data_IF_558645141504
#
_entry.id   IF_558645141504
#
_cell.length_a   1.000
_cell.length_b   1.000
_cell.length_c   1.000
_cell.angle_alpha   90.00
_cell.angle_beta   90.00
_cell.angle_gamma   90.00
#
_symmetry.space_group_name_H-M   'P 1'
#
loop_
_entity.id
_entity.type
_entity.pdbx_description
1 polymer ?
#
# COMPACT_ATOMS: atom_id res chain seq x y z
N UNK A 1 -11.61 -2.40 0.84
CA UNK A 1 -10.23 -2.81 1.50
C UNK A 1 -9.02 -3.46 0.38
N UNK A 2 -8.24 -3.16 0.35
CA UNK A 2 -6.53 -3.36 -0.10
C UNK A 2 -6.52 -4.92 0.12
N UNK A 3 -6.12 -5.96 -0.43
CA UNK A 3 -5.26 -6.91 -0.05
C UNK A 3 -3.72 -7.17 0.34
N UNK A 4 -3.21 -7.53 1.02
CA UNK A 4 -1.80 -7.47 1.56
C UNK A 4 -0.41 -7.42 0.01
N UNK A 5 0.18 -6.56 0.56
CA UNK A 5 0.71 -6.33 -1.12
C UNK A 5 2.11 -7.15 -0.75
N UNK A 6 2.52 -7.86 -2.17
CA UNK A 6 3.70 -8.46 -1.60
C UNK A 6 4.78 -7.96 -1.08
N UNK A 7 5.79 -8.51 -0.71
CA UNK A 7 6.89 -7.95 -0.42
C UNK A 7 7.95 -8.90 -0.19
N UNK A 8 8.84 -9.12 -1.54
CA UNK A 8 9.91 -10.09 -1.52
C UNK A 8 10.85 -9.48 -1.34
N UNK A 9 11.99 -9.21 -0.16
CA UNK A 9 13.31 -9.42 0.25
C UNK A 9 14.85 -9.67 -0.32
N UNK A 10 14.36 -10.80 -0.88
CA UNK A 10 15.20 -12.34 -0.84
C UNK A 10 15.19 -12.94 -2.06
N UNK A 11 15.76 -13.54 -2.48
CA UNK A 11 15.87 -14.77 -3.24
C UNK A 11 16.63 -15.92 -3.10
N UNK A 12 16.22 -16.47 -2.58
CA UNK A 12 16.62 -17.80 -1.58
C UNK A 12 17.43 -17.30 -0.45
N UNK A 13 18.25 -17.50 0.00
CA UNK A 13 18.94 -17.40 1.55
C UNK A 13 19.50 -15.46 1.08
N UNK A 14 19.75 -15.14 -0.62
CA UNK A 14 20.49 -13.83 -0.55
C UNK A 14 18.98 -12.29 -0.11
N UNK A 15 19.77 -11.56 0.38
CA UNK A 15 18.84 -10.27 0.88
C UNK A 15 19.32 -9.58 -0.20
N UNK A 16 18.29 -8.94 -0.83
CA UNK A 16 17.91 -8.43 -2.03
C UNK A 16 18.49 -6.88 -1.54
N UNK A 17 19.53 -5.78 -2.15
CA UNK A 17 20.12 -4.47 -1.61
C UNK A 17 18.84 -3.88 -2.06
N UNK A 18 18.61 -2.64 -1.13
CA UNK A 18 17.94 -1.41 -0.71
C UNK A 18 17.71 -0.79 -2.22
N UNK A 19 18.82 -0.76 -2.99
CA UNK A 19 18.21 -0.31 -4.16
C UNK A 19 17.70 -1.44 -5.28
N UNK A 20 18.07 -2.19 -5.11
CA UNK A 20 16.92 -3.58 -6.43
C UNK A 20 15.49 -3.48 -5.94
N UNK A 21 15.50 -3.07 -4.20
CA UNK A 21 13.95 -3.25 -3.65
C UNK A 21 13.36 -2.01 -4.01
N UNK A 22 13.94 -0.97 -4.56
CA UNK A 22 13.09 0.55 -5.39
C UNK A 22 12.87 0.39 -6.01
N UNK A 23 13.25 -0.96 -7.08
CA UNK A 23 12.17 -1.15 -8.44
C UNK A 23 10.87 -1.73 -8.25
N UNK A 24 10.49 -2.17 -7.37
CA UNK A 24 9.47 -3.46 -7.51
C UNK A 24 8.61 -3.19 -5.94
N UNK A 25 9.68 -3.25 -4.96
CA UNK A 25 9.17 -3.15 -3.94
C UNK A 25 7.47 -2.78 -3.45
N UNK A 26 6.57 -3.31 -2.58
CA UNK A 26 5.62 -3.11 -2.19
C UNK A 26 4.61 -2.84 -3.35
N UNK A 27 4.36 -2.89 -4.25
CA UNK A 27 2.99 -3.41 -5.10
C UNK A 27 3.41 -4.43 -6.02
N UNK A 28 1.84 -5.19 -5.84
CA UNK A 28 1.45 -5.96 -6.46
C UNK A 28 0.91 -5.66 -7.86
N UNK A 29 1.79 -6.11 -9.51
CA UNK A 29 1.54 -5.42 -10.43
C UNK A 29 0.10 -6.41 -10.65
N UNK A 30 -0.89 -7.66 -9.72
CA UNK A 30 -1.97 -7.99 -10.66
C UNK A 30 -3.26 -6.91 -10.22
N UNK A 31 -2.44 -5.59 -8.93
CA UNK A 31 -3.81 -5.10 -9.10
C UNK A 31 -3.97 -3.89 -10.37
N UNK A 32 -3.27 -3.88 -11.05
CA UNK A 32 -3.02 -3.27 -12.33
C UNK A 32 -2.66 -3.96 -13.79
N UNK A 33 -3.70 -5.19 -13.81
CA UNK A 33 -3.94 -5.70 -15.05
C UNK A 33 -2.41 -6.49 -15.15
N UNK A 34 -1.49 -7.00 -14.00
CA UNK A 34 0.04 -7.28 -14.42
C UNK A 34 1.03 -6.16 -14.91
N UNK A 35 0.59 -4.97 -14.92
CA UNK A 35 1.72 -4.15 -15.19
C UNK A 35 2.71 -3.92 -14.38
N UNK A 36 3.87 -3.96 -14.92
CA UNK A 36 5.33 -4.40 -14.08
C UNK A 36 5.53 -3.03 -13.26
N UNK A 37 5.08 -1.57 -13.88
CA UNK A 37 5.07 -0.42 -13.29
C UNK A 37 3.90 -0.54 -12.64
N UNK A 38 3.62 0.49 -11.37
CA UNK A 38 2.17 0.87 -11.04
C UNK A 38 2.05 1.78 -11.96
N UNK A 39 0.78 2.15 -12.29
CA UNK A 39 0.26 2.81 -12.77
C UNK A 39 0.28 4.60 -11.86
N UNK A 40 0.26 5.94 -12.41
CA UNK A 40 -0.02 6.76 -12.23
C UNK A 40 -1.71 7.07 -12.14
N UNK A 41 -2.24 7.07 -10.75
CA UNK A 41 -3.52 6.65 -10.44
C UNK A 41 -4.07 8.41 -10.44
N UNK A 42 -4.62 8.69 -11.22
CA UNK A 42 -4.87 10.64 -11.97
C UNK A 42 -6.34 10.33 -11.18
N UNK A 43 -6.70 10.50 -9.70
CA UNK A 43 -8.18 10.58 -9.12
C UNK A 43 -7.48 10.76 -7.72
N UNK A 44 -8.56 11.26 -7.18
CA UNK A 44 -8.21 11.43 -6.09
C UNK A 44 -9.34 11.15 -4.73
N UNK A 45 -10.31 10.43 -5.56
CA UNK A 45 -11.43 9.88 -5.28
C UNK A 45 -11.27 8.10 -4.95
N UNK A 46 -11.82 7.73 -4.47
CA UNK A 46 -11.59 6.14 -4.57
C UNK A 46 -13.33 5.30 -4.40
N UNK A 47 -13.87 4.27 -4.60
CA UNK A 47 -15.49 4.42 -4.47
C UNK A 47 -14.61 2.67 -3.62
N UNK A 48 -15.57 2.49 -2.51
CA UNK A 48 -16.16 1.14 -2.22
C UNK A 48 -16.94 0.27 -2.92
N UNK A 49 -16.88 -1.06 -3.05
CA UNK A 49 -17.30 -2.29 -3.67
C UNK A 49 -18.84 -2.33 -3.20
N UNK A 50 -19.41 -2.09 -1.72
CA UNK A 50 -20.00 -2.22 -0.97
C UNK A 50 -20.54 -1.65 0.24
N UNK A 51 -21.61 -0.98 0.39
CA UNK A 51 -21.60 -0.17 1.65
C UNK A 51 -20.80 -1.06 3.16
N UNK A 52 -21.22 -2.11 3.06
CA UNK A 52 -20.48 -2.68 4.30
C UNK A 52 -18.65 -2.39 4.44
N UNK A 53 -18.31 -2.59 3.22
CA UNK A 53 -16.82 -2.05 2.88
C UNK A 53 -16.76 -0.50 3.01
N UNK A 54 -17.70 0.50 2.94
CA UNK A 54 -17.66 1.69 3.98
C UNK A 54 -17.69 1.82 5.06
N UNK A 55 -18.37 0.99 5.57
CA UNK A 55 -18.37 0.93 7.06
C UNK A 55 -17.23 0.53 7.78
N UNK A 56 -16.66 -1.28 6.94
CA UNK A 56 -15.41 -1.30 7.63
C UNK A 56 -14.39 -0.42 7.53
N UNK A 57 -14.34 0.66 6.12
CA UNK A 57 -12.99 1.38 6.42
C UNK A 57 -13.09 2.62 7.21
N UNK A 58 -14.39 2.84 7.98
CA UNK A 58 -14.57 3.92 8.77
C UNK A 58 -13.81 3.25 10.40
N UNK A 59 -14.74 1.94 10.61
CA UNK A 59 -14.52 1.46 12.05
C UNK A 59 -13.54 0.89 11.80
N UNK A 60 -12.21 0.64 10.77
CA UNK A 60 -11.00 0.52 10.74
C UNK A 60 -10.11 2.01 11.41
N UNK A 61 -10.39 2.72 10.83
CA UNK A 61 -10.02 4.01 10.80
C UNK A 61 -10.11 4.83 11.96
N UNK A 62 -11.34 4.95 12.50
CA UNK A 62 -11.64 5.69 13.83
C UNK A 62 -11.19 4.55 14.77
N UNK A 63 -10.70 3.35 15.02
CA UNK A 63 -10.67 2.36 16.07
C UNK A 63 -11.68 1.48 16.75
N UNK A 64 -12.63 1.40 15.87
CA UNK A 64 -13.22 0.75 16.14
C UNK A 64 -13.47 -0.72 16.30
N UNK A 65 -12.71 -1.15 15.29
CA UNK A 65 -12.39 -2.37 14.87
C UNK A 65 -11.18 -2.70 14.20
N UNK A 66 -10.37 -3.66 14.44
CA UNK A 66 -9.10 -3.84 14.27
C UNK A 66 -9.10 -4.85 12.64
N UNK A 67 -8.90 -4.24 11.63
CA UNK A 67 -8.45 -4.39 10.27
C UNK A 67 -8.37 -6.08 10.43
N UNK A 68 -8.77 -7.19 9.90
CA UNK A 68 -7.63 -8.00 9.57
C UNK A 68 -6.19 -8.67 9.63
N UNK A 69 -5.14 -8.98 10.04
CA UNK A 69 -4.03 -9.24 9.64
C UNK A 69 -3.58 -9.12 8.66
N UNK A 70 -2.49 -8.75 8.20
CA UNK A 70 -2.11 -8.26 7.15
C UNK A 70 -2.72 -7.58 6.06
N UNK A 71 -4.01 -6.88 6.32
CA UNK A 71 -4.22 -5.77 5.22
C UNK A 71 -4.36 -4.40 6.09
N UNK A 72 -4.93 -3.23 4.88
CA UNK A 72 -5.03 -2.07 5.59
C UNK A 72 -6.47 -1.87 5.55
N UNK A 73 -6.41 -0.72 5.67
CA UNK A 73 -7.85 -0.13 5.88
C UNK A 73 -8.87 0.05 4.76
N UNK A 74 -7.94 0.49 3.57
CA UNK A 74 -8.38 0.76 1.97
C UNK A 74 -8.20 2.05 1.63
N UNK A 75 -9.17 2.58 0.74
CA UNK A 75 -8.64 3.72 0.15
C UNK A 75 -9.88 4.44 0.03
N UNK A 76 -9.78 5.64 0.02
CA UNK A 76 -11.26 6.51 0.05
C UNK A 76 -11.29 8.09 -0.23
N UNK A 77 -9.81 8.76 0.05
CA UNK A 77 -9.53 10.11 -0.91
C UNK A 77 -7.97 10.29 -0.33
N UNK A 78 -7.30 11.41 -1.15
CA UNK A 78 -6.20 11.36 -1.60
C UNK A 78 -5.50 12.19 -0.28
N UNK A 79 -6.44 13.29 0.38
CA UNK A 79 -6.08 13.30 1.98
C UNK A 79 -5.62 12.58 2.72
N UNK A 80 -6.35 11.11 3.07
CA UNK A 80 -5.71 10.24 3.86
C UNK A 80 -4.67 9.19 3.04
N UNK A 81 -5.12 8.75 2.19
CA UNK A 81 -4.21 7.89 1.17
C UNK A 81 -4.52 7.86 -0.05
N UNK A 82 -3.38 7.40 -0.99
CA UNK A 82 -2.98 7.24 -2.30
C UNK A 82 -1.94 6.50 -2.59
N UNK A 83 -2.45 5.30 -3.70
CA UNK A 83 -1.60 4.19 -4.27
C UNK A 83 -0.59 4.29 -4.61
N UNK A 84 0.08 6.08 -5.26
CA UNK A 84 1.67 6.39 -5.60
C UNK A 84 2.08 6.95 -4.30
N UNK A 85 1.52 7.52 -3.68
CA UNK A 85 2.17 8.31 -2.21
C UNK A 85 2.72 7.18 -1.10
N UNK A 86 1.48 5.75 -0.76
CA UNK A 86 1.77 4.66 -0.23
C UNK A 86 3.38 3.44 -1.12
N UNK A 87 3.45 4.09 -2.14
CA UNK A 87 4.58 2.98 -2.98
C UNK A 87 5.79 3.71 -2.25
N UNK A 88 5.89 5.10 -2.33
CA UNK A 88 6.86 5.80 -2.13
C UNK A 88 6.99 5.95 -0.28
N UNK A 89 5.95 5.70 0.08
CA UNK A 89 6.39 5.48 2.10
C UNK A 89 7.16 3.63 2.41
N UNK A 90 6.31 3.10 1.47
CA UNK A 90 7.02 1.66 1.95
C UNK A 90 8.31 1.80 1.17
N UNK A 91 8.51 2.07 -0.08
CA UNK A 91 9.79 2.10 -0.56
C UNK A 91 10.73 2.68 0.72
N UNK A 92 10.57 3.57 1.01
CA UNK A 92 11.53 4.96 1.53
C UNK A 92 12.16 4.21 2.98
N UNK A 93 10.71 3.53 3.74
CA UNK A 93 10.99 2.93 4.80
C UNK A 93 12.10 1.70 4.90
N UNK A 94 11.87 0.75 3.69
CA UNK A 94 12.60 -0.27 3.67
C UNK A 94 14.08 0.44 3.52
N UNK A 95 14.15 1.39 2.38
CA UNK A 95 15.85 1.92 2.04
C UNK A 95 16.13 2.52 3.08
N UNK A 96 15.36 2.88 4.00
CA UNK A 96 16.12 3.80 5.45
C UNK A 96 15.78 3.06 6.23
N UNK A 97 15.38 1.56 6.40
CA UNK A 97 14.97 0.68 8.06
C UNK A 97 14.60 1.27 8.73
N UNK A 98 13.43 1.87 8.20
CA UNK A 98 12.77 2.47 9.59
C UNK A 98 11.24 1.91 9.47
N UNK A 99 10.60 2.38 10.84
CA UNK A 99 9.43 1.68 11.05
C UNK A 99 8.63 2.16 10.34
N UNK A 100 8.28 3.24 9.69
CA UNK A 100 7.27 3.77 8.61
C UNK A 100 7.72 4.81 8.19
N UNK A 101 6.95 5.62 7.13
CA UNK A 101 6.98 6.67 6.25
C UNK A 101 5.84 7.17 5.99
N UNK A 102 5.96 8.73 6.19
CA UNK A 102 4.14 9.19 5.68
C UNK A 102 4.71 10.59 5.09
N UNK A 103 3.93 10.57 3.72
CA UNK A 103 4.26 11.72 2.93
C UNK A 103 3.61 12.88 3.01
N UNK A 104 3.85 14.05 3.10
CA UNK A 104 2.87 15.49 3.25
C UNK A 104 3.32 16.44 1.80
N UNK A 105 1.92 16.73 1.96
CA UNK A 105 2.62 17.70 0.66
C UNK A 105 2.63 18.99 1.15
#
# INVERSE_FOLDING_TARGET
MTAPKPSKTHIGNHALHPETLMLNYGYDPQLSEGAVKPPVFLTSTFVFRTAEDGQDFFDFVSGRREPPEGTGAGLVYSRFNHPNSEIVEDRLSIYEKAEACILFS
#
